data_IF_139189971853
#
_entry.id   IF_139189971853
#
_cell.length_a   1.000
_cell.length_b   1.000
_cell.length_c   1.000
_cell.angle_alpha   90.00
_cell.angle_beta   90.00
_cell.angle_gamma   90.00
#
_symmetry.space_group_name_H-M   'P 1'
#
loop_
_entity.id
_entity.type
_entity.pdbx_description
1 polymer ?
#
# COMPACT_ATOMS: atom_id res chain seq x y z
N UNK A 1 -5.17 5.92 28.95
CA UNK A 1 -6.55 6.97 28.28
C UNK A 1 -7.77 5.68 27.45
N UNK A 2 -8.70 6.50 27.31
CA UNK A 2 -9.63 5.80 26.61
C UNK A 2 -9.42 6.22 25.26
N UNK A 3 -9.58 5.62 23.62
CA UNK A 3 -8.95 6.21 22.72
C UNK A 3 -9.93 5.44 21.79
N UNK A 4 -11.06 6.72 20.98
CA UNK A 4 -12.19 6.54 20.21
C UNK A 4 -11.89 7.44 18.69
N UNK A 5 -12.37 6.71 17.78
CA UNK A 5 -12.27 7.32 16.75
C UNK A 5 -12.61 8.76 16.34
N UNK A 6 -11.48 9.51 15.97
CA UNK A 6 -11.67 10.91 15.52
C UNK A 6 -12.02 11.05 13.82
N UNK A 7 -12.67 11.01 13.44
CA UNK A 7 -12.83 11.05 11.69
C UNK A 7 -13.13 12.84 11.31
N UNK A 8 -11.70 12.79 10.50
CA UNK A 8 -11.98 14.13 9.87
C UNK A 8 -12.04 13.77 8.28
N UNK A 9 -13.00 13.71 7.69
CA UNK A 9 -13.32 13.99 5.96
C UNK A 9 -12.31 12.32 5.85
N UNK A 10 -11.18 12.26 5.13
CA UNK A 10 -10.57 11.22 4.39
C UNK A 10 -9.79 10.53 5.77
N UNK A 11 -9.38 11.31 6.69
CA UNK A 11 -8.57 10.95 7.88
C UNK A 11 -9.01 10.40 9.25
N UNK A 12 -8.62 9.58 9.78
CA UNK A 12 -8.68 9.48 11.27
C UNK A 12 -7.72 9.96 11.95
N UNK A 13 -7.73 10.99 12.88
CA UNK A 13 -6.59 11.03 13.62
C UNK A 13 -6.20 10.63 14.85
N UNK A 14 -7.19 9.68 15.45
CA UNK A 14 -6.65 8.32 16.44
C UNK A 14 -6.34 7.69 15.84
N UNK A 15 -5.75 6.65 16.80
CA UNK A 15 -5.63 4.83 16.67
C UNK A 15 -5.66 4.40 18.01
N UNK A 16 -6.04 3.14 17.74
CA UNK A 16 -6.03 2.23 18.67
C UNK A 16 -5.34 0.97 18.58
N UNK A 17 -3.85 1.04 19.99
CA UNK A 17 -3.14 0.30 19.77
C UNK A 17 -3.55 -1.08 19.87
N UNK A 18 -3.98 -1.60 20.90
CA UNK A 18 -4.78 -3.19 21.04
C UNK A 18 -5.90 -3.16 19.92
N UNK A 19 -6.32 -2.77 18.99
CA UNK A 19 -7.25 -2.38 17.93
C UNK A 19 -6.30 -3.03 16.93
N UNK A 20 -5.21 -2.12 16.81
CA UNK A 20 -4.10 -2.21 15.85
C UNK A 20 -3.59 -3.95 15.62
N UNK A 21 -3.48 -3.89 16.84
CA UNK A 21 -2.70 -5.68 17.26
C UNK A 21 -3.57 -6.84 16.87
N UNK A 22 -5.12 -6.50 16.96
CA UNK A 22 -6.00 -7.25 16.65
C UNK A 22 -6.00 -7.59 14.93
N UNK A 23 -6.19 -6.16 14.37
CA UNK A 23 -5.63 -6.27 13.26
C UNK A 23 -4.73 -6.87 12.40
N UNK A 24 -3.12 -6.50 12.97
CA UNK A 24 -2.38 -7.42 12.35
C UNK A 24 -2.63 -9.20 13.10
N UNK A 25 -3.13 -9.38 14.31
CA UNK A 25 -3.17 -10.90 14.23
C UNK A 25 -4.42 -11.13 13.48
N UNK A 26 -5.29 -10.72 12.56
CA UNK A 26 -6.35 -11.22 11.47
C UNK A 26 -5.65 -11.34 10.34
N UNK A 27 -4.29 -10.39 9.86
CA UNK A 27 -3.97 -10.65 9.00
C UNK A 27 -2.69 -11.91 8.96
N UNK A 28 -1.81 -11.87 9.84
CA UNK A 28 -1.73 -13.24 10.30
C UNK A 28 -1.98 -14.73 10.20
N UNK A 29 -3.15 -14.61 11.06
CA UNK A 29 -4.16 -15.93 10.86
C UNK A 29 -4.67 -16.03 9.37
N UNK A 30 -5.12 -15.01 8.74
CA UNK A 30 -5.34 -15.46 7.56
C UNK A 30 -3.95 -16.49 6.23
N UNK A 31 -3.04 -15.25 6.72
CA UNK A 31 -1.31 -16.47 5.95
C UNK A 31 -1.48 -17.36 6.44
N UNK A 32 -1.35 -17.76 8.10
CA UNK A 32 -1.13 -18.79 8.17
C UNK A 32 -2.15 -20.24 7.43
N UNK A 33 -3.33 -19.54 7.56
CA UNK A 33 -4.95 -20.41 6.82
C UNK A 33 -4.35 -21.35 5.43
N UNK A 34 -3.76 -20.16 4.97
CA UNK A 34 -3.28 -20.72 3.26
C UNK A 34 -2.42 -21.48 3.50
N UNK A 35 -1.74 -21.77 4.57
CA UNK A 35 -0.86 -22.47 4.49
C UNK A 35 0.93 -22.47 3.91
N UNK A 36 2.09 -22.71 3.53
CA UNK A 36 3.08 -22.15 3.47
C UNK A 36 3.31 -22.01 2.26
N UNK A 37 4.41 -20.59 1.68
CA UNK A 37 4.53 -20.42 0.53
C UNK A 37 5.83 -21.03 0.02
N UNK A 38 6.32 -22.15 -0.49
CA UNK A 38 7.15 -22.64 -1.08
C UNK A 38 8.14 -22.01 -1.70
N UNK A 39 9.09 -22.41 -1.36
CA UNK A 39 10.43 -21.42 -2.15
C UNK A 39 10.19 -20.11 -1.99
N UNK A 40 9.44 -19.45 -0.81
CA UNK A 40 9.34 -18.23 -0.70
C UNK A 40 10.34 -17.23 -0.31
N UNK A 41 10.21 -16.06 -0.10
CA UNK A 41 11.81 -14.78 -0.20
C UNK A 41 12.33 -15.76 1.28
N UNK A 42 13.63 -15.06 1.74
CA UNK A 42 14.81 -15.29 2.97
C UNK A 42 14.40 -14.46 3.22
N UNK A 43 15.26 -13.59 3.14
CA UNK A 43 16.03 -11.94 3.28
C UNK A 43 14.61 -10.91 2.48
N UNK A 44 13.90 -9.97 3.26
CA UNK A 44 13.17 -8.75 2.28
C UNK A 44 13.58 -8.08 3.24
N UNK A 45 13.54 -6.55 2.23
CA UNK A 45 13.25 -5.26 2.59
C UNK A 45 11.83 -4.78 2.15
N UNK A 46 11.07 -4.23 2.51
CA UNK A 46 9.70 -3.71 2.36
C UNK A 46 10.18 -2.01 2.99
N UNK A 47 9.61 -0.84 1.92
CA UNK A 47 10.01 0.51 1.90
C UNK A 47 8.51 1.05 1.81
N UNK A 48 8.01 1.66 2.92
CA UNK A 48 6.60 1.94 2.95
C UNK A 48 6.30 0.81 3.69
N UNK A 49 6.75 0.36 4.94
CA UNK A 49 6.17 -1.27 5.32
C UNK A 49 4.71 -1.35 6.54
N UNK A 50 4.36 -0.08 7.07
CA UNK A 50 3.72 0.28 8.08
C UNK A 50 2.29 0.36 7.91
N UNK A 51 1.92 0.10 6.83
CA UNK A 51 0.27 0.37 6.26
C UNK A 51 -0.16 -0.54 5.13
N UNK A 52 -1.30 -0.71 5.15
CA UNK A 52 -2.07 -1.30 3.35
C UNK A 52 -0.78 -2.44 2.75
N UNK A 53 -0.46 -2.25 1.55
CA UNK A 53 0.11 -3.26 0.48
C UNK A 53 1.54 -3.65 1.57
N UNK A 54 2.24 -2.69 1.48
CA UNK A 54 3.62 -2.94 2.06
C UNK A 54 3.53 -3.47 3.39
N UNK A 55 2.45 -3.00 4.35
CA UNK A 55 2.65 -4.07 6.11
C UNK A 55 2.01 -5.18 5.23
N UNK A 56 1.12 -5.63 4.54
CA UNK A 56 1.10 -6.96 4.19
C UNK A 56 1.25 -7.62 3.31
N UNK A 57 2.58 -7.29 2.15
CA UNK A 57 3.62 -7.94 1.80
C UNK A 57 4.68 -8.12 3.09
N UNK A 58 4.99 -7.20 4.18
CA UNK A 58 6.01 -7.93 5.34
C UNK A 58 5.17 -9.21 5.62
N UNK A 59 3.90 -8.95 6.43
CA UNK A 59 3.24 -10.26 6.90
C UNK A 59 3.04 -11.58 6.37
N UNK A 60 3.04 -11.61 5.19
CA UNK A 60 3.20 -12.42 4.27
C UNK A 60 4.30 -12.72 4.39
N UNK A 61 5.67 -12.19 3.98
CA UNK A 61 6.86 -13.03 3.77
C UNK A 61 7.75 -13.68 4.97
N UNK A 62 7.06 -13.13 6.35
CA UNK A 62 7.14 -13.53 7.42
C UNK A 62 6.76 -14.53 7.66
N UNK A 63 5.07 -14.20 7.36
CA UNK A 63 4.25 -15.79 8.34
C UNK A 63 3.80 -16.70 7.37
N UNK A 64 3.72 -16.63 5.86
CA UNK A 64 4.00 -17.64 4.84
C UNK A 64 5.29 -18.32 4.64
N UNK A 65 6.44 -17.33 4.49
CA UNK A 65 7.82 -18.08 3.83
C UNK A 65 8.52 -18.12 5.05
N UNK A 66 8.47 -17.53 6.24
CA UNK A 66 9.74 -17.80 7.73
C UNK A 66 10.43 -16.31 7.21
N UNK A 67 10.46 -15.77 6.48
CA UNK A 67 11.33 -14.68 5.94
C UNK A 67 11.92 -13.62 6.75
N UNK A 68 13.28 -13.64 6.79
CA UNK A 68 13.72 -12.22 7.54
C UNK A 68 12.82 -11.07 6.75
N UNK A 69 13.06 -9.92 8.13
CA UNK A 69 12.20 -8.67 7.24
C UNK A 69 12.12 -7.54 7.67
N UNK A 70 13.27 -6.54 7.08
CA UNK A 70 13.55 -4.96 7.64
C UNK A 70 12.08 -4.09 6.71
N UNK A 71 11.99 -3.72 7.57
CA UNK A 71 10.42 -2.90 7.15
C UNK A 71 11.20 -0.68 7.56
N UNK A 72 11.30 -0.60 6.17
CA UNK A 72 11.21 0.86 6.28
C UNK A 72 10.05 2.10 6.15
N UNK A 73 9.63 2.95 7.48
CA UNK A 73 8.93 3.95 7.04
C UNK A 73 8.79 4.99 8.06
N UNK A 74 7.80 5.88 7.96
CA UNK A 74 7.86 7.32 8.29
C UNK A 74 6.71 7.51 9.45
N UNK A 75 6.48 7.16 10.94
CA UNK A 75 5.60 7.14 11.39
C UNK A 75 5.61 7.90 12.17
N UNK A 76 4.84 8.90 13.27
CA UNK A 76 4.74 9.33 14.66
C UNK A 76 4.45 8.72 15.83
N UNK A 77 5.17 8.43 16.67
CA UNK A 77 4.99 8.16 17.76
C UNK A 77 4.14 8.23 18.79
N UNK A 78 3.81 7.82 19.95
CA UNK A 78 2.71 8.71 20.86
C UNK A 78 3.53 9.95 21.68
N UNK A 79 2.37 10.89 21.44
CA UNK A 79 3.26 11.96 22.66
C UNK A 79 2.23 12.43 23.87
N UNK A 80 2.69 13.02 25.02
CA UNK A 80 1.62 13.27 26.02
C UNK A 80 0.23 13.94 25.47
N UNK A 81 -0.89 13.26 25.78
CA UNK A 81 -2.30 13.55 25.56
C UNK A 81 -2.47 12.81 23.81
N UNK A 82 -1.57 12.28 23.15
CA UNK A 82 -1.88 12.20 21.46
C UNK A 82 -1.25 10.31 21.60
N UNK A 83 -2.17 9.73 21.05
CA UNK A 83 -2.19 8.51 20.41
C UNK A 83 -0.95 8.45 19.25
N UNK A 84 -0.67 7.39 18.76
CA UNK A 84 0.86 7.30 18.00
C UNK A 84 -0.19 7.09 16.25
N UNK A 85 0.66 7.53 15.35
CA UNK A 85 0.08 7.27 13.99
C UNK A 85 -0.61 5.38 13.95
N UNK A 86 -1.30 5.17 13.19
CA UNK A 86 -1.86 3.48 12.93
C UNK A 86 -0.30 2.62 12.66
N UNK A 87 0.15 3.06 11.97
CA UNK A 87 1.43 2.26 11.39
C UNK A 87 2.58 2.41 12.20
N UNK A 88 2.44 2.96 13.45
CA UNK A 88 3.42 2.79 14.40
C UNK A 88 3.20 1.97 15.45
N UNK A 89 1.62 1.57 15.90
CA UNK A 89 0.99 0.77 16.43
C UNK A 89 1.08 -0.72 15.72
N UNK A 90 1.23 -0.91 14.18
CA UNK A 90 0.76 -1.97 13.44
C UNK A 90 2.11 -2.14 13.55
N UNK A 91 3.40 -1.56 13.49
CA UNK A 91 4.90 -2.16 13.37
C UNK A 91 5.35 -2.61 14.06
N UNK A 92 5.22 -2.36 15.04
CA UNK A 92 5.46 -2.95 16.66
C UNK A 92 4.21 -4.75 17.30
N UNK A 93 3.46 -4.43 16.50
CA UNK A 93 2.36 -5.39 16.62
C UNK A 93 2.82 -6.38 15.70
N UNK A 94 3.26 -6.01 14.62
CA UNK A 94 3.67 -7.43 13.83
C UNK A 94 5.42 -7.64 14.04
N UNK A 95 5.97 -6.55 14.72
CA UNK A 95 7.71 -7.02 14.99
C UNK A 95 7.70 -7.80 16.22
N UNK A 96 6.38 -8.10 16.93
CA UNK A 96 6.42 -8.31 18.18
C UNK A 96 5.78 -9.69 17.88
N UNK A 97 5.10 -9.95 17.28
CA UNK A 97 4.57 -11.47 16.86
C UNK A 97 5.33 -11.95 15.87
N UNK A 98 6.14 -11.16 15.04
CA UNK A 98 7.25 -12.21 14.67
C UNK A 98 8.25 -12.49 15.19
N UNK A 99 8.33 -11.64 16.04
CA UNK A 99 9.67 -12.55 16.70
C UNK A 99 9.36 -13.54 17.95
N UNK A 100 8.36 -13.40 17.83
CA UNK A 100 7.41 -14.45 19.20
C UNK A 100 7.40 -15.55 18.47
N UNK A 101 7.17 -15.68 17.20
CA UNK A 101 7.40 -16.97 16.11
C UNK A 101 8.19 -17.40 15.77
N UNK A 102 9.51 -16.51 15.88
CA UNK A 102 10.98 -16.78 16.08
C UNK A 102 11.62 -16.33 14.98
N UNK A 103 10.91 -15.33 13.81
CA UNK A 103 11.53 -14.59 13.27
C UNK A 103 11.84 -13.34 13.19
N UNK A 104 13.12 -13.38 12.07
CA UNK A 104 13.99 -11.62 12.68
C UNK A 104 13.30 -10.68 11.86
N UNK A 105 12.91 -9.62 12.65
CA UNK A 105 11.39 -8.54 12.23
C UNK A 105 12.28 -7.53 12.84
N UNK A 106 13.01 -6.50 11.53
CA UNK A 106 13.03 -5.15 12.14
C UNK A 106 12.87 -3.97 11.46
N UNK A 107 12.63 -3.16 12.34
CA UNK A 107 12.09 -1.42 11.86
C UNK A 107 13.30 -0.54 11.52
N UNK A 108 13.31 0.58 10.98
CA UNK A 108 13.83 2.12 10.47
C UNK A 108 12.18 2.73 10.36
N UNK A 109 12.42 3.82 11.00
CA UNK A 109 11.83 4.98 11.33
C UNK A 109 12.50 5.90 10.75
N UNK A 110 12.09 6.39 9.36
CA UNK A 110 12.62 7.86 9.30
C UNK A 110 11.87 8.12 7.71
N UNK A 111 12.34 9.08 7.39
CA UNK A 111 12.17 9.99 5.69
C UNK A 111 13.25 8.33 4.64
N UNK A 112 12.34 7.59 4.03
CA UNK A 112 13.06 6.84 3.38
C UNK A 112 13.69 7.57 1.94
N UNK A 113 12.82 8.48 1.67
CA UNK A 113 14.25 9.36 0.86
C UNK A 113 15.26 10.04 0.97
N UNK A 114 15.45 9.85 2.19
CA UNK A 114 16.68 10.50 2.78
C UNK A 114 17.89 9.65 2.81
N UNK A 115 19.16 10.08 2.16
CA UNK A 115 20.28 8.96 1.81
C UNK A 115 20.65 8.36 3.16
N UNK A 116 20.09 9.47 4.42
CA UNK A 116 20.85 8.78 5.93
C UNK A 116 20.40 7.44 6.31
N UNK A 117 18.56 7.33 5.95
CA UNK A 117 18.07 6.15 6.19
C UNK A 117 18.14 5.18 5.10
N UNK A 118 18.54 5.56 4.30
CA UNK A 118 19.04 4.24 3.21
C UNK A 118 20.76 4.02 3.37
N UNK A 119 21.72 4.46 4.05
CA UNK A 119 22.69 4.23 4.69
C UNK A 119 22.32 3.37 6.03
N UNK A 120 21.66 3.68 6.61
CA UNK A 120 21.27 3.05 8.06
C UNK A 120 20.43 1.57 7.65
N UNK A 121 19.87 1.58 6.52
CA UNK A 121 19.05 0.50 6.33
C UNK A 121 20.51 -1.10 5.62
N UNK A 122 20.99 -0.23 4.68
CA UNK A 122 22.67 -0.86 4.41
C UNK A 122 23.09 -1.81 5.44
N UNK A 123 23.80 -0.94 6.43
CA UNK A 123 23.97 -1.10 7.47
C UNK A 123 23.43 -2.07 8.39
N UNK A 124 22.24 -1.57 8.45
CA UNK A 124 21.57 -2.95 9.20
C UNK A 124 21.87 -4.00 8.80
N UNK A 125 21.18 -3.86 7.06
CA UNK A 125 21.11 -4.98 5.85
C UNK A 125 22.57 -6.24 6.30
N UNK A 126 23.50 -5.79 6.34
CA UNK A 126 24.82 -6.27 6.10
C UNK A 126 25.57 -6.85 7.29
N UNK A 127 24.32 -6.14 8.74
CA UNK A 127 25.29 -6.64 9.85
C UNK A 127 23.93 -7.68 10.49
N UNK A 128 22.93 -7.82 10.19
CA UNK A 128 22.05 -8.60 10.34
C UNK A 128 21.43 -9.74 9.45
N UNK A 129 21.12 -9.36 8.16
CA UNK A 129 20.61 -9.90 7.29
C UNK A 129 21.29 -10.72 6.14
N UNK A 130 22.03 -10.22 5.45
CA UNK A 130 23.20 -10.50 4.48
C UNK A 130 22.30 -10.37 3.49
N UNK A 131 22.60 -10.70 2.26
CA UNK A 131 21.73 -10.05 0.86
C UNK A 131 20.38 -10.50 0.65
N UNK A 132 19.69 -9.52 -0.01
CA UNK A 132 18.02 -9.19 -0.14
C UNK A 132 17.70 -9.73 -1.15
N UNK A 133 16.85 -10.83 -0.99
CA UNK A 133 16.62 -11.59 -2.19
C UNK A 133 14.49 -11.23 -2.26
N UNK A 134 14.25 -10.33 -1.94
CA UNK A 134 13.26 -9.41 -2.28
C UNK A 134 13.08 -8.22 -1.85
N UNK A 135 13.12 -7.16 -2.47
CA UNK A 135 12.63 -5.63 -2.73
C UNK A 135 10.93 -5.05 -2.60
N UNK A 136 10.08 -4.91 -1.97
CA UNK A 136 8.86 -4.56 -2.21
C UNK A 136 9.08 -2.78 -1.92
N UNK A 137 8.98 -1.70 -2.73
CA UNK A 137 8.68 -0.92 -3.14
C UNK A 137 7.21 0.14 -2.66
N UNK A 138 6.51 -0.24 -1.95
CA UNK A 138 5.45 0.63 -1.62
C UNK A 138 4.87 1.78 -0.83
N UNK A 139 5.69 2.68 -1.48
CA UNK A 139 6.06 4.06 -1.16
C UNK A 139 4.99 5.21 -1.66
N UNK A 140 4.37 5.84 -0.87
CA UNK A 140 3.09 6.95 -1.42
C UNK A 140 3.33 8.12 -0.19
N UNK A 141 3.92 9.49 -1.21
CA UNK A 141 3.95 10.55 0.05
C UNK A 141 3.18 11.85 -0.78
N UNK A 142 2.90 12.77 -0.21
CA UNK A 142 2.58 13.72 -0.32
C UNK A 142 3.67 15.14 -0.60
N UNK A 143 4.96 14.61 -0.57
CA UNK A 143 5.92 15.20 -0.13
C UNK A 143 7.79 14.51 -0.84
N UNK A 144 8.57 14.85 -1.38
CA UNK A 144 9.44 14.42 -1.39
C UNK A 144 10.61 15.62 -1.06
N UNK A 145 11.41 15.59 -0.44
CA UNK A 145 12.93 16.19 -0.38
C UNK A 145 14.24 14.88 -1.35
N UNK A 146 14.65 16.15 -2.09
CA UNK A 146 15.45 14.99 -2.99
C UNK A 146 16.52 15.15 -2.75
N UNK A 147 17.22 14.13 -2.20
CA UNK A 147 18.58 13.61 -1.03
C UNK A 147 20.06 14.35 -1.91
N UNK A 148 19.51 14.30 -2.70
CA UNK A 148 21.28 14.78 -3.83
C UNK A 148 21.04 16.28 -3.89
N UNK A 149 19.84 16.95 -4.52
CA UNK A 149 19.80 17.92 -4.95
C UNK A 149 19.06 19.53 -3.48
N UNK A 150 18.13 18.91 -2.98
CA UNK A 150 17.80 19.30 -1.88
C UNK A 150 16.20 20.00 -2.04
N UNK A 151 16.20 19.81 -3.82
CA UNK A 151 14.63 20.12 -3.82
C UNK A 151 13.88 19.82 -3.38
N UNK A 152 12.43 20.74 -2.77
CA UNK A 152 11.21 19.93 -2.02
C UNK A 152 10.17 20.24 -3.24
N UNK A 153 10.16 18.71 -3.60
CA UNK A 153 8.29 18.12 -4.08
C UNK A 153 7.16 17.90 -4.04
N UNK A 154 6.07 18.13 -4.29
CA UNK A 154 4.83 18.09 -3.86
C UNK A 154 4.09 17.62 -4.39
N UNK A 155 3.43 15.98 -4.69
CA UNK A 155 2.43 15.75 -5.59
C UNK A 155 0.72 15.95 -4.88
N UNK A 156 -0.02 15.89 -5.89
CA UNK A 156 -0.83 16.51 -6.16
C UNK A 156 -2.01 15.25 -6.93
N UNK A 157 -3.15 15.41 -6.86
CA UNK A 157 -3.76 14.17 -7.11
C UNK A 157 -5.37 15.03 -8.25
N UNK A 158 -4.87 15.44 -9.38
CA UNK A 158 -5.51 16.14 -10.63
C UNK A 158 -5.23 15.37 -11.84
N UNK A 159 -5.99 15.95 -12.27
CA UNK A 159 -6.35 15.49 -14.04
C UNK A 159 -5.17 16.31 -14.81
N UNK A 160 -5.08 15.58 -15.67
CA UNK A 160 -4.28 16.11 -17.15
C UNK A 160 -5.25 17.27 -17.90
N UNK A 161 -4.59 18.13 -18.38
CA UNK A 161 -4.93 18.95 -19.76
C UNK A 161 -6.02 19.70 -19.15
N UNK A 162 -7.31 19.28 -18.77
CA UNK A 162 -8.53 19.48 -18.28
C UNK A 162 -9.58 19.04 -16.75
N UNK A 163 -10.05 20.19 -16.57
CA UNK A 163 -11.20 20.11 -15.32
C UNK A 163 -11.38 19.08 -15.25
N UNK A 164 -12.00 18.15 -14.44
CA UNK A 164 -12.74 16.33 -14.39
C UNK A 164 -13.83 16.81 -13.21
N UNK A 165 -14.69 16.76 -13.61
CA UNK A 165 -16.39 16.72 -12.52
C UNK A 165 -17.05 15.37 -12.31
N UNK A 166 -16.96 14.83 -11.82
CA UNK A 166 -17.70 12.96 -11.06
C UNK A 166 -18.02 13.31 -9.86
N UNK A 167 -19.15 12.37 -9.95
CA UNK A 167 -19.67 12.19 -8.52
C UNK A 167 -18.62 11.49 -7.17
N UNK A 168 -18.82 12.02 -5.91
CA UNK A 168 -17.73 11.44 -5.26
C UNK A 168 -18.58 11.18 -4.02
N UNK A 169 -18.34 10.66 -3.12
CA UNK A 169 -19.08 9.91 -1.43
C UNK A 169 -18.31 11.01 -0.50
N UNK A 170 -18.53 11.80 0.28
CA UNK A 170 -17.83 12.01 1.89
C UNK A 170 -18.75 10.69 2.50
N UNK A 171 -17.20 10.01 2.64
CA UNK A 171 -17.57 8.64 3.68
C UNK A 171 -18.39 8.64 4.99
N UNK A 172 -17.46 9.86 5.46
CA UNK A 172 -18.28 10.09 7.09
C UNK A 172 -19.48 10.05 7.23
N UNK A 173 -19.70 11.27 6.52
CA UNK A 173 -21.65 11.53 6.04
C UNK A 173 -22.43 11.00 5.22
N UNK A 174 -21.60 9.99 4.70
CA UNK A 174 -22.46 9.13 3.54
C UNK A 174 -23.19 9.86 2.75
N UNK A 175 -23.02 11.01 2.16
CA UNK A 175 -23.29 12.03 0.98
C UNK A 175 -22.98 11.88 0.01
N UNK A 176 -23.27 11.48 -1.20
CA UNK A 176 -23.24 11.71 -2.93
C UNK A 176 -23.35 13.01 -3.09
N UNK A 177 -22.43 13.90 -3.86
CA UNK A 177 -22.47 15.29 -4.41
C UNK A 177 -21.42 14.78 -5.36
N UNK A 178 -21.23 15.91 -6.15
CA UNK A 178 -20.55 16.12 -7.27
C UNK A 178 -19.13 16.86 -6.81
N UNK A 179 -18.13 16.86 -7.56
CA UNK A 179 -16.72 16.92 -7.07
C UNK A 179 -16.56 17.54 -8.76
N UNK A 180 -15.96 19.12 -8.44
CA UNK A 180 -14.75 19.57 -9.71
C UNK A 180 -13.60 19.72 -9.46
N UNK A 181 -12.15 18.75 -10.39
CA UNK A 181 -11.51 18.64 -9.71
C UNK A 181 -10.30 19.60 -11.06
N UNK A 182 -9.64 20.83 -11.04
CA UNK A 182 -9.03 21.51 -11.48
C UNK A 182 -8.42 20.64 -12.14
N UNK A 183 -7.09 20.86 -13.39
CA UNK A 183 -6.48 20.22 -14.13
C UNK A 183 -5.07 21.18 -13.97
N UNK A 184 -3.91 20.09 -13.51
CA UNK A 184 -2.98 20.12 -12.53
C UNK A 184 -2.26 21.15 -13.66
N UNK A 185 -1.14 22.06 -12.92
CA UNK A 185 0.03 22.63 -13.91
C UNK A 185 1.23 21.27 -14.12
N UNK A 186 2.01 21.93 -15.21
CA UNK A 186 2.90 21.36 -15.53
C UNK A 186 4.27 21.25 -14.45
N UNK A 187 4.11 21.75 -13.48
CA UNK A 187 4.70 22.00 -12.60
C UNK A 187 3.91 21.09 -11.48
N UNK A 188 2.80 21.09 -11.26
CA UNK A 188 2.40 20.02 -10.59
C UNK A 188 2.59 18.60 -11.21
N UNK A 189 2.40 19.02 -12.49
CA UNK A 189 2.52 17.05 -12.66
C UNK A 189 4.15 16.44 -12.37
N UNK A 190 5.26 17.15 -12.97
CA UNK A 190 6.38 17.14 -12.89
C UNK A 190 6.66 16.95 -11.24
N UNK A 191 6.74 17.71 -10.38
CA UNK A 191 6.72 17.09 -8.98
C UNK A 191 5.89 16.08 -8.52
N UNK A 192 5.42 15.91 -9.37
CA UNK A 192 4.06 14.71 -8.63
C UNK A 192 5.08 13.26 -9.11
N UNK A 193 5.45 13.41 -10.08
CA UNK A 193 6.38 12.31 -10.83
C UNK A 193 7.78 12.33 -9.73
N UNK A 194 8.22 13.49 -10.01
CA UNK A 194 9.16 13.25 -8.83
C UNK A 194 9.35 13.01 -7.40
N UNK A 195 7.88 13.30 -6.82
CA UNK A 195 7.64 12.44 -5.23
C UNK A 195 7.12 10.32 -5.63
N UNK A 196 6.70 10.37 -6.41
CA UNK A 196 6.02 9.36 -6.86
C UNK A 196 6.01 8.30 -7.96
N UNK A 197 7.22 8.99 -8.64
CA UNK A 197 7.53 8.10 -10.08
C UNK A 197 8.92 7.19 -9.22
N UNK A 198 10.00 6.48 -10.75
CA UNK A 198 10.56 5.42 -10.05
C UNK A 198 11.93 6.27 -9.31
N UNK A 199 11.93 7.47 -9.49
CA UNK A 199 13.78 7.26 -9.20
C UNK A 199 13.87 7.56 -7.86
N UNK A 200 13.18 7.45 -6.87
CA UNK A 200 13.82 6.59 -6.02
C UNK A 200 14.03 5.62 -5.58
N UNK A 201 12.95 4.48 -5.92
CA UNK A 201 12.70 3.06 -6.28
C UNK A 201 14.71 2.81 -6.99
N UNK A 202 14.86 3.26 -7.93
CA UNK A 202 16.17 3.14 -8.96
C UNK A 202 17.29 3.32 -7.71
N UNK A 203 17.26 4.72 -7.04
CA UNK A 203 18.10 4.92 -5.69
C UNK A 203 18.27 3.94 -5.14
N UNK A 204 16.99 3.12 -4.07
CA UNK A 204 17.01 1.70 -3.54
C UNK A 204 17.87 0.84 -4.28
N UNK A 205 17.67 0.27 -5.03
CA UNK A 205 18.55 -0.98 -5.71
C UNK A 205 19.82 -0.20 -6.09
N UNK A 206 20.08 0.85 -6.43
CA UNK A 206 21.31 0.92 -6.83
C UNK A 206 22.17 1.26 -5.63
N UNK A 207 21.51 1.56 -4.39
CA UNK A 207 22.06 1.60 -3.03
C UNK A 207 22.54 0.57 -2.68
N UNK A 208 21.44 -0.41 -2.73
CA UNK A 208 21.66 -2.14 -2.49
C UNK A 208 22.82 -3.17 -3.23
N UNK A 209 22.88 -2.76 -4.69
CA UNK A 209 24.02 -3.33 -5.46
C UNK A 209 25.29 -2.75 -5.29
N UNK A 210 25.40 -1.38 -4.96
CA UNK A 210 26.66 -0.95 -4.72
C UNK A 210 27.44 -1.30 -3.23
N UNK A 211 26.31 -1.41 -2.30
CA UNK A 211 26.87 -2.47 -0.98
C UNK A 211 26.89 -3.73 -0.94
N UNK A 212 26.32 -4.55 -2.47
CA UNK A 212 27.23 -5.91 -2.53
C UNK A 212 26.10 -6.68 -1.52
N UNK A 213 24.15 -6.00 -1.13
CA UNK A 213 23.28 -6.68 -0.45
C UNK A 213 21.98 -6.84 -1.84
N UNK A 214 22.65 -7.51 -2.90
CA UNK A 214 21.64 -8.07 -3.12
C UNK A 214 21.38 -9.51 -3.45
N UNK A 215 20.74 -10.24 -3.33
CA UNK A 215 21.22 -11.96 -3.36
C UNK A 215 21.11 -11.74 -5.32
N UNK A 216 21.98 -13.48 -5.68
CA UNK A 216 21.85 -13.69 -7.04
C UNK A 216 20.25 -14.38 -7.10
N UNK A 217 19.56 -13.67 -8.43
CA UNK A 217 18.44 -13.73 -8.48
C UNK A 217 17.03 -12.74 -7.93
N UNK A 218 17.52 -11.60 -6.87
CA UNK A 218 16.99 -10.71 -6.55
C UNK A 218 15.60 -10.52 -7.05
N UNK A 219 14.50 -10.25 -6.38
CA UNK A 219 13.15 -9.43 -6.92
C UNK A 219 12.73 -8.35 -6.41
N UNK A 220 13.23 -7.59 -7.73
CA UNK A 220 12.52 -6.02 -6.90
C UNK A 220 10.84 -5.76 -7.42
N UNK A 221 9.94 -5.26 -6.59
CA UNK A 221 8.32 -5.26 -6.58
C UNK A 221 7.67 -4.09 -6.26
N UNK A 222 7.60 -2.84 -7.42
CA UNK A 222 7.04 -1.99 -6.87
C UNK A 222 4.88 -2.03 -6.99
N UNK A 223 4.66 -1.18 -6.36
CA UNK A 223 2.87 -1.42 -6.46
C UNK A 223 1.93 -0.21 -7.62
N UNK A 224 1.32 -0.78 -8.08
CA UNK A 224 0.60 0.25 -9.15
C UNK A 224 -0.73 -0.11 -8.73
N UNK A 225 -1.77 1.36 -9.36
CA UNK A 225 -3.33 0.46 -9.79
C UNK A 225 -3.49 1.53 -11.16
N UNK A 226 -4.27 0.82 -12.05
CA UNK A 226 -4.80 1.28 -13.12
C UNK A 226 -6.11 1.94 -12.89
N UNK A 227 -6.94 0.91 -12.61
CA UNK A 227 -8.23 0.98 -12.10
C UNK A 227 -9.26 1.06 -13.76
N UNK A 228 -10.61 1.49 -13.32
CA UNK A 228 -11.43 1.62 -14.57
C UNK A 228 -11.65 2.81 -15.28
N UNK A 229 -12.62 3.34 -16.66
CA UNK A 229 -12.60 4.00 -16.87
C UNK A 229 -13.12 5.84 -15.95
N UNK A 230 -13.62 4.80 -15.51
CA UNK A 230 -14.85 5.64 -13.99
C UNK A 230 -13.63 6.65 -12.82
N UNK A 231 -12.54 5.85 -13.14
CA UNK A 231 -11.53 6.61 -12.16
C UNK A 231 -10.33 6.97 -13.31
N UNK A 232 -10.11 6.67 -14.47
CA UNK A 232 -9.09 7.51 -15.22
C UNK A 232 -8.67 8.68 -15.15
N UNK A 233 -9.46 9.86 -15.43
CA UNK A 233 -9.06 10.99 -15.46
C UNK A 233 -8.44 11.62 -14.12
N UNK A 234 -8.86 11.29 -13.26
CA UNK A 234 -8.13 11.43 -11.81
C UNK A 234 -6.89 10.73 -10.96
N UNK A 235 -6.78 9.29 -12.07
CA UNK A 235 -5.73 8.17 -11.51
C UNK A 235 -4.66 8.02 -12.50
N UNK A 236 -5.25 7.01 -13.92
CA UNK A 236 -4.80 7.13 -15.15
C UNK A 236 -3.78 7.89 -16.12
N UNK A 237 -4.76 8.63 -16.33
CA UNK A 237 -4.95 9.79 -16.88
C UNK A 237 -4.42 11.36 -16.33
N UNK A 238 -3.99 11.13 -14.85
CA UNK A 238 -3.85 12.14 -14.39
C UNK A 238 -2.29 11.91 -13.96
N UNK A 239 -1.71 13.45 -12.56
CA UNK A 239 -0.85 13.21 -12.52
C UNK A 239 -0.14 12.46 -11.64
N UNK A 240 -0.89 11.06 -10.90
CA UNK A 240 -0.51 9.81 -10.56
C UNK A 240 -0.08 8.91 -11.58
N UNK A 241 -0.76 9.22 -12.64
CA UNK A 241 -0.82 8.18 -13.73
C UNK A 241 0.94 8.31 -14.75
N UNK A 242 0.99 9.77 -14.82
CA UNK A 242 2.20 10.06 -14.97
C UNK A 242 3.46 9.59 -14.32
N UNK A 243 3.35 9.94 -13.15
CA UNK A 243 4.14 9.04 -12.18
C UNK A 243 4.17 7.99 -11.89
N UNK A 244 3.42 6.62 -12.36
CA UNK A 244 3.08 5.40 -12.35
C UNK A 244 3.56 4.97 -13.86
N UNK A 245 3.56 5.68 -15.02
CA UNK A 245 4.59 5.69 -15.96
C UNK A 245 5.64 5.70 -15.67
N UNK A 246 6.60 6.54 -15.12
CA UNK A 246 7.56 6.78 -14.73
C UNK A 246 8.37 5.49 -13.94
N UNK A 247 7.26 5.07 -13.06
CA UNK A 247 8.08 4.12 -12.04
C UNK A 247 7.85 2.83 -13.20
N UNK A 248 6.79 2.61 -14.09
CA UNK A 248 6.71 2.02 -15.46
C UNK A 248 8.66 1.68 -16.02
N UNK A 249 8.77 2.70 -16.33
CA UNK A 249 10.09 3.02 -16.95
C UNK A 249 11.40 2.56 -15.70
N UNK A 250 10.95 2.89 -14.80
CA UNK A 250 12.01 2.26 -13.57
C UNK A 250 12.24 1.50 -13.62
N UNK A 251 10.81 0.18 -13.31
CA UNK A 251 11.22 -1.39 -13.67
C UNK A 251 12.08 -1.64 -14.37
N UNK A 252 11.94 -1.39 -15.75
CA UNK A 252 12.41 -1.72 -16.82
C UNK A 252 14.11 -1.54 -16.76
N UNK A 253 14.34 -0.36 -15.98
CA UNK A 253 16.12 -0.19 -16.07
C UNK A 253 16.00 -0.88 -14.70
N UNK A 254 15.65 -1.31 -13.89
CA UNK A 254 15.88 -1.88 -12.69
C UNK A 254 16.20 -3.51 -13.14
N UNK A 255 15.01 -3.54 -13.63
CA UNK A 255 15.45 -5.02 -14.38
C UNK A 255 16.60 -5.34 -15.12
N UNK A 256 16.94 -4.78 -16.26
CA UNK A 256 18.19 -4.85 -16.67
C UNK A 256 19.38 -4.43 -15.59
N UNK A 257 19.47 -3.95 -14.67
CA UNK A 257 20.62 -4.01 -13.54
C UNK A 257 20.55 -5.15 -13.02
N UNK A 258 19.34 -5.85 -12.60
CA UNK A 258 19.46 -7.08 -11.74
C UNK A 258 19.66 -8.24 -12.63
N UNK A 259 19.25 -8.17 -14.42
CA UNK A 259 19.79 -8.94 -14.86
C UNK A 259 21.04 -9.58 -14.83
N UNK A 260 22.08 -8.37 -15.14
CA UNK A 260 23.16 -8.47 -15.20
C UNK A 260 23.95 -8.89 -13.74
N UNK A 261 23.35 -8.56 -12.92
CA UNK A 261 23.64 -8.96 -11.44
C UNK A 261 23.12 -10.48 -11.58
N UNK A 262 22.81 -11.17 -11.81
CA UNK A 262 22.77 -12.82 -11.09
C UNK A 262 21.25 -13.24 -11.78
N UNK A 263 20.99 -12.68 -12.73
CA UNK A 263 19.74 -13.03 -13.49
C UNK A 263 18.13 -12.50 -11.86
N UNK A 264 18.65 -11.58 -11.91
CA UNK A 264 17.36 -11.11 -10.89
C UNK A 264 16.63 -10.64 -11.78
N UNK A 265 15.57 -9.71 -11.25
CA UNK A 265 14.57 -8.98 -12.09
C UNK A 265 13.74 -8.20 -11.63
N UNK A 266 12.78 -7.00 -12.12
CA UNK A 266 12.08 -5.68 -11.36
C UNK A 266 11.09 -5.86 -12.36
N UNK A 267 9.90 -5.11 -11.52
CA UNK A 267 8.81 -5.42 -12.74
C UNK A 267 7.64 -4.36 -11.68
N UNK A 268 6.76 -4.22 -11.92
CA UNK A 268 5.36 -3.60 -11.30
C UNK A 268 4.22 -4.76 -11.16
N UNK A 269 3.57 -4.46 -9.79
CA UNK A 269 2.52 -5.70 -9.58
C UNK A 269 1.05 -4.04 -9.41
N UNK A 270 0.04 -4.44 -10.91
CA UNK A 270 -0.82 -3.80 -10.10
C UNK A 270 -1.60 -4.78 -9.64
N UNK A 271 -2.13 -4.19 -8.25
CA UNK A 271 -2.94 -4.55 -7.41
C UNK A 271 -4.33 -4.01 -7.16
N UNK A 272 -5.45 -4.26 -6.95
CA UNK A 272 -6.82 -4.02 -6.58
C UNK A 272 -7.30 -2.59 -5.69
N UNK A 273 -8.32 -2.13 -6.49
CA UNK A 273 -8.60 -0.44 -5.19
C UNK A 273 -9.29 -1.35 -4.25
N UNK A 274 -8.44 -0.72 -3.20
CA UNK A 274 -8.81 -0.87 -1.80
C UNK A 274 -8.89 0.20 -0.90
N UNK A 275 -10.01 -0.03 0.30
CA UNK A 275 -9.73 0.73 1.11
C UNK A 275 -7.85 1.02 1.68
N UNK A 276 -7.56 2.46 1.85
CA UNK A 276 -6.42 2.38 2.67
C UNK A 276 -6.66 4.41 2.32
N UNK A 277 -5.27 3.90 3.47
CA UNK A 277 -4.84 6.15 4.11
C UNK A 277 -5.15 6.54 2.33
N UNK A 278 -4.11 5.90 1.60
CA UNK A 278 -3.71 6.82 0.23
C UNK A 278 -5.46 6.65 -0.65
N UNK A 279 -5.93 5.75 -0.81
CA UNK A 279 -6.98 5.72 -1.50
C UNK A 279 -8.00 6.79 -1.22
N UNK A 280 -8.43 6.41 0.12
CA UNK A 280 -9.52 7.43 0.81
C UNK A 280 -9.39 9.01 0.70
N UNK A 281 -8.29 9.33 -0.07
CA UNK A 281 -7.29 10.78 -0.36
C UNK A 281 -8.32 11.32 -1.58
N UNK A 282 -8.24 10.43 -2.61
CA UNK A 282 -8.60 10.58 -4.16
C UNK A 282 -9.99 11.20 -4.42
N UNK A 283 -10.43 11.71 -4.64
CA UNK A 283 -11.74 11.96 -5.30
C UNK A 283 -12.37 10.92 -6.37
N UNK A 284 -13.51 10.68 -6.22
CA UNK A 284 -14.12 9.93 -6.39
C UNK A 284 -13.65 8.66 -6.53
N UNK A 285 -13.03 7.75 -6.19
CA UNK A 285 -12.11 6.98 -5.51
C UNK A 285 -13.15 6.21 -4.81
N UNK A 286 -13.29 6.79 -3.39
CA UNK A 286 -14.06 6.32 -2.42
C UNK A 286 -15.61 5.34 -2.84
N UNK A 287 -16.10 6.52 -3.93
CA UNK A 287 -17.61 5.94 -4.46
C UNK A 287 -17.67 4.69 -4.86
N UNK A 288 -16.45 4.51 -5.92
CA UNK A 288 -16.00 3.66 -7.07
C UNK A 288 -15.91 2.11 -5.43
N UNK A 289 -15.25 2.54 -5.11
CA UNK A 289 -14.76 1.27 -4.03
C UNK A 289 -15.83 0.69 -3.35
N UNK A 290 -16.84 1.58 -2.89
CA UNK A 290 -18.07 1.45 -2.25
C UNK A 290 -18.89 0.33 -3.08
N UNK A 291 -19.16 0.89 -4.18
CA UNK A 291 -19.30 0.19 -5.17
C UNK A 291 -18.74 -1.35 -5.82
N UNK A 292 -17.56 -1.51 -5.61
CA UNK A 292 -16.64 -2.51 -5.95
C UNK A 292 -16.44 -3.66 -5.08
N UNK A 293 -16.82 -3.17 -3.87
CA UNK A 293 -16.96 -3.58 -2.80
C UNK A 293 -18.34 -4.37 -2.27
N UNK A 294 -19.37 -3.59 -2.68
CA UNK A 294 -20.82 -4.32 -3.33
C UNK A 294 -20.98 -5.64 -4.05
N UNK A 295 -20.47 -5.31 -5.37
CA UNK A 295 -20.35 -6.02 -6.63
C UNK A 295 -19.25 -7.68 -5.89
N UNK A 296 -18.83 -7.36 -5.75
CA UNK A 296 -17.15 -8.00 -4.99
C UNK A 296 -17.28 -8.97 -4.19
N UNK A 297 -18.12 -8.81 -3.22
CA UNK A 297 -18.56 -9.14 -2.23
C UNK A 297 -19.97 -10.12 -2.73
N UNK A 298 -20.89 -9.86 -3.23
CA UNK A 298 -21.78 -10.42 -3.61
C UNK A 298 -21.41 -11.82 -4.62
N UNK A 299 -20.14 -11.77 -5.18
CA UNK A 299 -19.66 -12.45 -6.30
C UNK A 299 -18.95 -13.59 -5.78
N UNK A 300 -18.31 -13.05 -4.38
CA UNK A 300 -17.36 -13.09 -3.50
C UNK A 300 -16.03 -13.73 -3.92
N UNK A 301 -15.25 -12.40 -4.58
CA UNK A 301 -14.31 -11.92 -5.32
C UNK A 301 -13.33 -10.91 -4.72
N UNK A 302 -14.10 -10.48 -3.55
CA UNK A 302 -13.68 -9.49 -2.65
C UNK A 302 -12.11 -10.06 -2.33
N UNK A 303 -11.17 -9.30 -2.35
CA UNK A 303 -9.82 -9.20 -1.51
C UNK A 303 -9.64 -8.18 -0.62
N UNK A 304 -9.23 -7.78 0.54
CA UNK A 304 -8.35 -7.30 0.86
C UNK A 304 -6.81 -6.89 0.83
N UNK A 305 -5.79 -6.20 1.27
CA UNK A 305 -4.55 -5.86 1.03
C UNK A 305 -3.95 -7.33 1.48
N UNK A 306 -4.45 -7.77 2.72
CA UNK A 306 -3.38 -9.17 3.04
C UNK A 306 -3.70 -10.53 1.93
N UNK A 307 -4.96 -10.36 1.47
CA UNK A 307 -5.57 -11.50 0.69
C UNK A 307 -4.97 -11.33 -0.78
N UNK A 308 -4.89 -10.37 -1.36
CA UNK A 308 -3.98 -9.87 -2.39
C UNK A 308 -2.61 -9.69 -2.64
N UNK A 309 -1.82 -9.69 -1.10
CA UNK A 309 -0.57 -10.29 -1.22
C UNK A 309 -0.22 -11.65 -1.10
N UNK A 310 -1.10 -12.32 -0.22
CA UNK A 310 -0.79 -13.95 -0.21
C UNK A 310 -0.74 -14.22 -1.50
N UNK A 311 -2.14 -13.81 -2.47
CA UNK A 311 -2.06 -14.25 -3.61
C UNK A 311 -0.86 -13.92 -4.92
N UNK A 312 -0.30 -12.62 -4.54
CA UNK A 312 0.58 -12.25 -5.09
C UNK A 312 2.34 -13.36 -4.74
N UNK A 313 2.04 -13.50 -3.91
CA UNK A 313 3.36 -14.30 -3.54
C UNK A 313 3.59 -15.76 -3.79
N UNK A 314 1.68 -16.30 -3.57
CA UNK A 314 1.83 -17.74 -3.62
C UNK A 314 1.35 -18.28 -4.96
N UNK A 315 1.19 -17.24 -5.82
CA UNK A 315 0.54 -17.88 -6.84
C UNK A 315 1.10 -17.09 -7.96
N UNK A 316 2.12 -15.89 -7.86
CA UNK A 316 2.68 -15.32 -9.13
C UNK A 316 4.54 -15.38 -8.95
N UNK A 317 5.06 -14.67 -7.85
CA UNK A 317 6.26 -14.52 -7.61
C UNK A 317 6.50 -16.18 -7.03
N UNK A 318 6.08 -17.39 -6.28
CA UNK A 318 6.76 -18.15 -5.74
C UNK A 318 5.74 -19.39 -5.74
N UNK A 319 4.80 -19.53 -6.93
CA UNK A 319 4.81 -20.44 -7.45
C UNK A 319 5.39 -21.74 -7.63
N UNK A 320 6.77 -21.91 -8.12
CA UNK A 320 7.08 -22.31 -9.24
C UNK A 320 7.38 -22.70 -10.64
N UNK A 321 6.69 -21.69 -10.81
CA UNK A 321 5.98 -20.84 -12.72
C UNK A 321 6.76 -20.23 -13.00
N UNK A 322 6.70 -19.84 -13.92
CA UNK A 322 7.67 -18.80 -14.84
C UNK A 322 6.14 -17.39 -14.12
N UNK A 323 6.53 -16.32 -14.22
CA UNK A 323 5.63 -15.07 -13.85
C UNK A 323 4.83 -14.76 -15.29
N UNK A 324 3.51 -14.53 -15.06
CA UNK A 324 2.84 -14.14 -16.10
C UNK A 324 2.58 -12.85 -16.00
N UNK A 325 2.74 -11.97 -17.28
CA UNK A 325 3.27 -10.48 -17.47
C UNK A 325 1.80 -10.09 -18.31
N UNK A 326 1.43 -8.86 -18.18
CA UNK A 326 0.54 -8.65 -19.22
C UNK A 326 1.37 -8.10 -20.61
N UNK A 327 0.68 -7.41 -21.75
CA UNK A 327 1.58 -6.97 -22.95
C UNK A 327 2.77 -5.57 -22.51
N UNK A 328 2.14 -4.85 -21.47
CA UNK A 328 2.91 -4.06 -20.80
C UNK A 328 4.07 -4.44 -19.95
N UNK A 329 4.27 -5.72 -19.26
CA UNK A 329 5.49 -6.52 -18.59
C UNK A 329 5.11 -6.49 -17.35
N UNK A 330 3.51 -6.42 -16.72
CA UNK A 330 3.38 -5.64 -15.17
C UNK A 330 2.73 -7.24 -14.81
N UNK A 331 2.85 -7.64 -13.71
CA UNK A 331 2.00 -8.67 -12.72
C UNK A 331 0.61 -8.22 -12.97
N UNK A 332 -0.67 -8.61 -12.63
CA UNK A 332 -2.26 -8.37 -12.73
C UNK A 332 -2.26 -8.90 -11.66
N UNK A 333 -2.83 -8.63 -10.42
CA UNK A 333 -3.54 -8.92 -9.16
C UNK A 333 -4.79 -8.47 -9.20
N UNK A 334 -4.99 -7.20 -9.69
CA UNK A 334 -6.73 -6.65 -9.93
C UNK A 334 -7.57 -7.16 -11.31
N UNK A 335 -6.75 -8.41 -11.49
CA UNK A 335 -7.59 -9.18 -12.59
C UNK A 335 -9.16 -9.88 -11.92
N UNK A 336 -9.23 -9.73 -10.54
CA UNK A 336 -10.27 -10.21 -10.36
C UNK A 336 -11.41 -9.04 -10.08
N UNK A 337 -10.80 -7.68 -10.06
CA UNK A 337 -11.51 -6.24 -10.34
C UNK A 337 -11.93 -5.92 -11.71
N UNK A 338 -11.07 -6.19 -12.34
CA UNK A 338 -10.83 -6.05 -13.96
C UNK A 338 -12.22 -6.92 -14.74
N UNK A 339 -13.03 -8.02 -14.16
CA UNK A 339 -13.22 -8.80 -14.91
C UNK A 339 -14.67 -8.24 -15.58
N UNK A 340 -14.88 -8.36 -16.68
CA UNK A 340 -16.00 -7.82 -17.44
C UNK A 340 -17.36 -7.39 -16.84
N UNK A 341 -17.65 -8.86 -16.06
CA UNK A 341 -18.89 -8.92 -15.41
C UNK A 341 -19.05 -7.77 -14.01
N UNK A 342 -17.87 -7.75 -13.61
CA UNK A 342 -17.61 -6.56 -12.34
C UNK A 342 -17.78 -5.39 -12.72
N UNK A 343 -17.30 -4.85 -13.92
CA UNK A 343 -16.95 -3.35 -14.28
C UNK A 343 -18.50 -3.18 -15.20
N UNK A 344 -19.09 -3.94 -15.92
CA UNK A 344 -20.45 -3.69 -16.17
C UNK A 344 -21.53 -3.67 -14.99
N UNK A 345 -21.47 -4.00 -14.00
CA UNK A 345 -22.27 -4.19 -13.07
C UNK A 345 -22.06 -2.63 -12.44
N UNK A 346 -20.68 -2.52 -11.97
CA UNK A 346 -20.47 -1.02 -11.36
C UNK A 346 -21.08 -0.06 -12.52
N UNK A 347 -20.82 -0.07 -13.89
CA UNK A 347 -21.30 0.88 -14.50
C UNK A 347 -22.65 1.09 -14.76
N UNK A 348 -23.49 0.24 -14.48
CA UNK A 348 -24.94 0.05 -14.81
C UNK A 348 -25.41 0.57 -13.23
N UNK A 349 -24.71 0.60 -11.96
CA UNK A 349 -24.94 1.21 -10.84
C UNK A 349 -24.37 2.93 -10.99
N UNK A 350 -23.49 2.65 -11.25
CA UNK A 350 -22.77 4.49 -11.11
C UNK A 350 -24.27 5.37 -11.41
N UNK A 351 -24.41 5.74 -12.46
CA UNK A 351 -25.16 6.82 -12.83
C UNK A 351 -26.30 6.66 -11.80
N UNK A 352 -26.89 5.98 -11.04
CA UNK A 352 -28.03 5.69 -10.50
C UNK A 352 -27.57 6.52 -8.45
N UNK A 353 -26.60 6.10 -8.59
CA UNK A 353 -26.10 6.15 -7.01
C UNK A 353 -26.24 7.80 -6.79
N UNK A 354 -26.91 7.63 -5.35
CA UNK A 354 -27.44 9.34 -5.03
C UNK A 354 -27.78 8.81 -3.48
N UNK A 355 -27.51 9.69 -2.85
CA UNK A 355 -27.50 9.99 -1.20
C UNK A 355 -28.50 8.99 -0.62
N UNK A 356 -30.00 8.93 -1.05
CA UNK A 356 -30.94 8.43 -0.51
C UNK A 356 -30.75 7.01 -0.38
N UNK A 357 -30.45 6.72 -2.22
CA UNK A 357 -29.94 4.94 -2.27
C UNK A 357 -28.79 4.70 -2.31
N UNK A 358 -28.05 5.32 -1.15
CA UNK A 358 -26.05 4.46 -1.36
C UNK A 358 -25.91 3.41 -1.17
N UNK A 359 -26.52 3.37 0.54
CA UNK A 359 -26.47 1.92 1.14
C UNK A 359 -27.37 0.69 0.75
N UNK A 360 -28.19 1.39 -0.44
CA UNK A 360 -29.00 0.11 -0.99
C UNK A 360 -27.74 -0.69 -2.46
N UNK A 361 -27.33 0.79 -3.04
CA UNK A 361 -26.89 0.19 -4.24
C UNK A 361 -25.26 -0.16 -3.97
N UNK A 362 -24.77 0.51 -3.02
CA UNK A 362 -23.48 0.17 -2.09
C UNK A 362 -23.04 -0.64 -1.03
N UNK A 363 -21.49 -0.74 -1.00
CA UNK A 363 -21.52 -1.76 0.69
C UNK A 363 -20.58 -0.10 1.30
N UNK A 364 -21.22 0.97 1.22
CA UNK A 364 -20.73 2.24 1.96
C UNK A 364 -19.99 1.95 3.97
N UNK A 365 -20.81 0.85 4.12
CA UNK A 365 -20.95 0.48 4.99
C UNK A 365 -19.59 -0.27 5.84
N UNK A 366 -19.56 -1.08 4.65
CA UNK A 366 -18.29 -2.55 4.16
C UNK A 366 -17.12 -1.51 4.09
N UNK A 367 -16.83 -0.16 3.53
CA UNK A 367 -16.21 1.05 3.10
C UNK A 367 -15.77 1.74 4.27
N UNK A 368 -16.62 2.25 5.35
CA UNK A 368 -16.11 2.61 6.64
C UNK A 368 -16.01 1.81 7.75
N UNK A 369 -16.27 0.25 7.87
CA UNK A 369 -16.08 -0.48 8.59
C UNK A 369 -14.41 -0.85 8.19
N UNK A 370 -14.00 -0.62 6.96
CA UNK A 370 -12.51 -1.36 6.80
C UNK A 370 -11.98 0.12 6.79
N UNK A 371 -12.05 1.16 6.55
CA UNK A 371 -11.70 2.83 7.16
C UNK A 371 -11.14 2.58 7.90
N UNK A 372 -12.34 2.41 9.19
CA UNK A 372 -12.01 2.46 10.58
C UNK A 372 -10.65 1.08 11.13
N UNK A 373 -11.07 0.43 10.49
CA UNK A 373 -9.85 -0.99 11.23
C UNK A 373 -8.55 -0.51 10.63
N UNK A 374 -8.46 0.59 9.64
CA UNK A 374 -7.18 1.01 9.48
C UNK A 374 -6.36 1.51 10.82
N UNK A 375 -6.95 1.81 11.11
CA UNK A 375 -6.76 2.70 12.98
C UNK A 375 -7.19 2.06 14.08
N UNK A 376 -6.99 0.47 14.13
CA UNK A 376 -7.06 -0.01 14.73
C UNK A 376 -9.02 -0.07 15.77
N UNK A 377 -10.01 0.44 14.32
CA UNK A 377 -11.18 0.39 15.28
C UNK A 377 -12.35 -0.70 14.42
N UNK A 378 -12.76 -1.22 14.72
CA UNK A 378 -13.93 -2.01 14.98
C UNK A 378 -13.64 -3.26 14.50
N UNK A 379 -12.58 -3.26 15.16
CA UNK A 379 -12.38 -5.40 15.22
C UNK A 379 -12.63 -5.88 16.57
N UNK A 380 -13.22 -6.84 16.14
CA UNK A 380 -14.25 -7.96 17.30
C UNK A 380 -12.98 -7.93 18.44
N UNK A 381 -13.44 -8.59 19.79
CA UNK A 381 -13.00 -8.47 20.72
C UNK A 381 -12.25 -7.46 21.79
N UNK A 382 -12.09 -6.74 20.82
CA UNK A 382 -11.52 -5.32 21.50
C UNK A 382 -12.64 -4.49 22.04
N UNK A 383 -11.80 -4.06 23.30
CA UNK A 383 -12.84 -3.11 24.31
C UNK A 383 -12.51 -2.18 24.16
N UNK A 384 -13.38 -1.54 23.45
CA UNK A 384 -13.28 0.41 22.90
C UNK A 384 -13.46 0.86 24.26
N UNK A 385 -13.77 0.81 25.15
CA UNK A 385 -14.47 1.30 26.51
C UNK A 385 -13.14 1.53 27.77
N UNK A 386 -12.44 0.41 27.78
CA UNK A 386 -11.40 0.36 28.13
C UNK A 386 -10.23 1.49 28.18
N UNK A 387 -9.59 1.56 29.04
CA UNK A 387 -8.12 2.37 29.15
C UNK A 387 -7.23 1.81 28.61
N UNK A 388 -6.18 2.43 27.40
CA UNK A 388 -4.91 1.52 27.39
C UNK A 388 -3.86 2.28 27.37
N UNK A 389 -2.67 1.85 27.53
CA UNK A 389 -1.23 2.46 27.32
C UNK A 389 -0.75 3.11 25.63
N UNK A 390 -0.70 4.05 25.48
CA UNK A 390 -0.61 4.98 24.04
C UNK A 390 0.71 4.53 23.71
N UNK A 391 1.71 4.78 25.05
CA UNK A 391 3.00 5.05 25.24
C UNK A 391 3.79 3.41 24.40
N UNK A 392 3.59 3.19 23.89
CA UNK A 392 3.90 1.82 23.02
C UNK A 392 5.22 1.78 22.30
N UNK A 393 6.45 1.45 22.49
CA UNK A 393 7.99 1.03 21.66
C UNK A 393 8.18 -0.33 21.03
N UNK A 394 8.95 -0.20 20.56
CA UNK A 394 9.43 -1.40 19.65
C UNK A 394 10.37 -2.57 20.77
#
# INVERSE_FOLDING_TARGET
MIIKPKVRGFVCVTAHPTGCAAHIQQQIDHVKSKGPIKQGPKNVLVIGASTGYGLASRVTASFGSGAATLGVFYERPSEEGRPATPGWYNSIAFTRAARAAGYYAENINGDAFSEAIKQQTLAMIARDMGPIDLVVYSLASPRRTHPKTGAVHKSVLKPLGAPYTNKTVDTDKAIVSEVTIDSATEMEATDTVAVMGGEDWEMWIQALADAKLLAPGATAVAYSYIGPVHTWPVYKDGTIGAAKVDLERAAMAINAKLAAHGNGRAFISVNKALVTQASSAIPVVPLYIAILYKVMKAKGTHEGCIEQMQRLFATQLYNGSKLQFDGAGRVRVDDWEMRPEIQDAISAIWPQVTTENLATLTDIAGYQTEFLKLFGFGLPGVNYDAEVEPHITF
#
